data_IF_751453192366
#
_entry.id   IF_751453192366
#
_cell.length_a   1.000
_cell.length_b   1.000
_cell.length_c   1.000
_cell.angle_alpha   90.00
_cell.angle_beta   90.00
_cell.angle_gamma   90.00
#
_symmetry.space_group_name_H-M   'P 1'
#
loop_
_entity.id
_entity.type
_entity.pdbx_description
1 polymer ?
#
# COMPACT_ATOMS: atom_id res chain seq x y z
N UNK A 1 23.83 4.92 -41.26
CA UNK A 1 24.37 4.99 -39.84
C UNK A 1 22.83 5.39 -39.19
N UNK A 2 21.91 4.75 -38.59
CA UNK A 2 20.69 5.05 -37.70
C UNK A 2 21.25 4.66 -36.46
N UNK A 3 20.91 6.01 -35.85
CA UNK A 3 21.24 6.15 -34.70
C UNK A 3 19.77 5.38 -33.62
N UNK A 4 20.18 4.45 -32.95
CA UNK A 4 18.50 4.09 -31.78
C UNK A 4 18.73 5.00 -30.95
N UNK A 5 17.34 6.07 -30.90
CA UNK A 5 17.06 6.86 -29.85
C UNK A 5 15.86 6.87 -29.34
N UNK A 6 16.09 5.30 -28.22
CA UNK A 6 14.52 5.24 -27.60
C UNK A 6 15.65 4.55 -26.48
N UNK A 7 15.91 5.43 -25.30
CA UNK A 7 16.44 5.05 -24.27
C UNK A 7 14.60 5.26 -23.47
N UNK A 8 14.38 3.95 -22.93
CA UNK A 8 12.92 3.75 -22.57
C UNK A 8 13.66 4.08 -20.90
N UNK A 9 13.84 5.51 -20.52
CA UNK A 9 13.56 5.61 -18.82
C UNK A 9 12.17 4.87 -18.52
N UNK A 10 12.55 3.78 -17.79
CA UNK A 10 11.42 3.36 -16.69
C UNK A 10 10.92 4.91 -15.72
N UNK A 11 10.10 5.84 -15.89
CA UNK A 11 9.03 6.51 -15.18
C UNK A 11 9.31 5.78 -13.87
N UNK A 12 10.34 5.95 -13.32
CA UNK A 12 10.64 6.06 -11.87
C UNK A 12 9.53 6.64 -11.39
N UNK A 13 8.24 6.63 -11.20
CA UNK A 13 7.38 7.21 -9.99
C UNK A 13 8.35 7.43 -8.63
N UNK A 14 8.39 8.57 -8.61
CA UNK A 14 9.05 8.82 -7.16
C UNK A 14 8.65 8.01 -6.01
N UNK A 15 9.39 7.68 -4.76
CA UNK A 15 8.59 7.09 -3.57
C UNK A 15 7.78 7.72 -2.99
N UNK A 16 8.11 9.17 -3.45
CA UNK A 16 7.18 10.59 -2.72
C UNK A 16 5.61 10.55 -3.71
N UNK A 17 5.94 10.36 -4.99
CA UNK A 17 4.53 10.06 -5.71
C UNK A 17 3.52 9.08 -5.31
N UNK A 18 4.31 8.30 -4.51
CA UNK A 18 3.17 6.80 -4.15
C UNK A 18 2.77 7.25 -2.83
N UNK A 19 3.12 8.24 -2.19
CA UNK A 19 2.75 8.51 -0.95
C UNK A 19 1.35 9.78 -0.64
N UNK A 20 -0.05 8.87 -1.02
CA UNK A 20 -1.54 8.98 -0.72
C UNK A 20 -2.31 9.75 0.43
N UNK A 21 -2.53 11.06 0.52
CA UNK A 21 -3.14 11.72 1.95
C UNK A 21 -3.70 10.35 2.91
N UNK A 22 -3.83 10.83 4.23
CA UNK A 22 -4.43 9.88 4.79
C UNK A 22 -5.39 10.12 4.88
N UNK A 23 -6.43 11.10 4.29
CA UNK A 23 -8.02 10.82 3.82
C UNK A 23 -8.45 9.88 3.10
N UNK A 24 -7.11 10.02 2.03
CA UNK A 24 -7.39 9.21 0.45
C UNK A 24 -6.95 7.72 0.90
N UNK A 25 -5.83 7.40 1.59
CA UNK A 25 -6.08 5.96 2.22
C UNK A 25 -7.23 5.48 3.08
N UNK A 26 -7.54 6.28 4.10
CA UNK A 26 -8.64 5.84 4.49
C UNK A 26 -9.74 5.83 3.42
N UNK A 27 -10.08 6.47 2.86
CA UNK A 27 -11.45 6.91 1.66
C UNK A 27 -11.37 5.16 1.26
N UNK A 28 -10.40 4.93 0.22
CA UNK A 28 -10.03 3.47 0.30
C UNK A 28 -9.66 2.40 0.70
N UNK A 29 -9.68 2.49 1.83
CA UNK A 29 -9.21 1.16 2.35
C UNK A 29 -10.82 0.44 3.17
N UNK A 30 -11.82 2.18 3.45
CA UNK A 30 -13.10 1.97 3.92
C UNK A 30 -13.99 1.13 2.40
N UNK A 31 -13.73 1.66 1.34
CA UNK A 31 -14.34 1.19 0.19
C UNK A 31 -13.84 -0.53 -0.39
N UNK A 32 -12.69 -0.80 0.05
CA UNK A 32 -12.62 -1.67 -0.53
C UNK A 32 -12.83 -3.10 1.22
N UNK A 33 -13.06 -2.47 1.96
CA UNK A 33 -13.95 -3.21 3.21
C UNK A 33 -15.20 -3.44 3.11
N UNK A 34 -16.27 -2.12 2.43
CA UNK A 34 -17.43 -2.21 2.65
C UNK A 34 -18.06 -3.37 1.05
N UNK A 35 -16.71 -2.96 0.21
CA UNK A 35 -17.44 -4.06 -1.34
C UNK A 35 -16.46 -5.37 -1.57
N UNK A 36 -15.92 -5.60 -0.47
CA UNK A 36 -15.20 -6.84 -0.19
C UNK A 36 -14.48 -7.06 -1.79
N UNK A 37 -13.59 -6.14 -1.90
CA UNK A 37 -12.83 -5.92 -3.13
C UNK A 37 -11.42 -5.79 -2.29
N UNK A 38 -10.58 -7.10 -2.95
CA UNK A 38 -9.20 -6.97 -2.88
C UNK A 38 -8.48 -5.42 -2.97
N UNK A 39 -7.22 -5.17 -2.49
CA UNK A 39 -6.88 -3.85 -3.00
C UNK A 39 -5.63 -3.93 -3.11
N UNK A 40 -4.73 -2.61 -3.31
CA UNK A 40 -3.21 -2.95 -3.37
C UNK A 40 -2.91 -1.78 -2.02
N UNK A 41 -1.92 -2.27 -1.13
CA UNK A 41 -1.57 -1.73 0.02
C UNK A 41 0.00 -1.87 -0.15
N UNK A 42 0.38 -0.10 -0.47
CA UNK A 42 1.97 0.20 0.13
C UNK A 42 1.99 0.48 1.62
N UNK A 43 3.02 -0.13 2.20
CA UNK A 43 3.04 -0.07 3.65
C UNK A 43 4.38 -0.02 4.21
N UNK A 44 5.11 1.23 5.32
CA UNK A 44 5.92 0.84 5.84
C UNK A 44 6.17 -0.17 7.66
N UNK A 45 7.43 -0.56 7.45
CA UNK A 45 7.51 -1.61 8.56
C UNK A 45 8.97 -0.90 8.76
N UNK A 46 9.16 -1.16 10.24
CA UNK A 46 10.14 -0.55 10.86
C UNK A 46 10.63 -2.01 11.70
N UNK A 47 11.92 -2.34 11.69
CA UNK A 47 12.67 -3.20 12.55
C UNK A 47 13.32 -2.64 13.99
N UNK A 48 14.00 -3.65 14.51
CA UNK A 48 14.60 -3.40 15.90
C UNK A 48 15.41 -2.30 15.93
N UNK A 49 16.09 -2.34 14.38
CA UNK A 49 17.24 -1.43 14.66
C UNK A 49 16.51 0.03 14.12
N UNK A 50 15.97 0.38 13.82
CA UNK A 50 14.91 1.32 13.05
C UNK A 50 15.34 1.85 11.39
N UNK A 51 15.40 0.81 10.75
CA UNK A 51 15.50 0.53 9.66
C UNK A 51 14.04 0.98 8.79
N UNK A 52 14.15 1.45 8.05
CA UNK A 52 12.15 1.44 7.48
C UNK A 52 12.49 1.17 6.19
N UNK A 53 11.68 -0.15 6.27
CA UNK A 53 11.19 -0.75 4.34
C UNK A 53 10.02 -0.35 4.41
N UNK A 54 9.79 -0.78 3.09
CA UNK A 54 8.22 -0.23 2.45
C UNK A 54 8.09 -1.72 1.37
N UNK A 55 6.90 -2.37 1.75
CA UNK A 55 6.44 -3.33 1.00
C UNK A 55 5.19 -3.12 0.30
N UNK A 56 4.86 -3.14 -1.19
CA UNK A 56 3.72 -3.59 -2.12
C UNK A 56 3.26 -4.51 -1.72
N UNK A 57 1.57 -5.01 -1.20
CA UNK A 57 1.24 -6.04 -2.03
C UNK A 57 -0.04 -6.36 -1.94
N UNK A 58 -0.67 -6.95 -2.51
CA UNK A 58 -2.67 -7.11 -2.93
C UNK A 58 -3.13 -8.15 -1.35
N UNK A 59 -4.34 -7.42 -1.17
CA UNK A 59 -4.44 -7.46 0.38
C UNK A 59 -5.95 -7.73 0.36
N UNK A 60 -6.88 -8.05 1.21
CA UNK A 60 -7.91 -7.85 1.68
C UNK A 60 -8.31 -7.58 2.81
N UNK A 61 -8.93 -6.33 2.80
CA UNK A 61 -9.22 -5.97 4.23
C UNK A 61 -10.31 -6.05 4.88
N UNK A 62 -9.86 -7.10 5.86
CA UNK A 62 -10.84 -7.79 6.93
C UNK A 62 -11.25 -7.19 8.21
N UNK A 63 -10.86 -5.89 8.59
CA UNK A 63 -11.55 -5.60 9.43
C UNK A 63 -10.69 -4.05 9.64
N UNK A 64 -11.02 -2.87 9.34
CA UNK A 64 -11.11 -1.65 9.94
C UNK A 64 -11.31 -0.83 10.93
N UNK A 65 -10.74 -0.05 11.94
CA UNK A 65 -11.18 0.54 12.72
C UNK A 65 -10.86 1.83 13.12
N UNK A 66 -11.36 3.07 12.53
CA UNK A 66 -11.18 4.35 12.25
C UNK A 66 -10.74 4.72 13.58
N UNK A 67 -11.22 4.74 15.31
CA UNK A 67 -11.03 4.94 15.98
C UNK A 67 -9.97 4.37 16.85
N UNK A 68 -9.58 2.85 16.55
CA UNK A 68 -7.99 2.73 16.63
C UNK A 68 -6.79 2.91 15.78
N UNK A 69 -7.51 3.51 14.34
CA UNK A 69 -6.64 4.10 13.68
C UNK A 69 -5.57 3.06 13.31
N UNK A 70 -6.24 1.95 13.13
CA UNK A 70 -5.43 0.16 12.77
C UNK A 70 -6.83 -0.39 11.36
N UNK A 71 -5.89 -1.34 10.33
CA UNK A 71 -6.54 -2.02 9.72
C UNK A 71 -6.02 -3.59 9.92
N UNK A 72 -6.79 -4.39 9.66
CA UNK A 72 -6.42 -6.03 9.69
C UNK A 72 -6.72 -6.42 8.73
N UNK A 73 -5.56 -6.50 7.85
CA UNK A 73 -5.95 -7.24 6.32
C UNK A 73 -5.02 -8.58 6.07
N UNK A 74 -5.20 -9.18 5.15
CA UNK A 74 -4.51 -10.40 4.55
C UNK A 74 -3.68 -10.35 3.13
N UNK A 75 -2.64 -10.80 3.18
CA UNK A 75 -1.83 -10.71 1.70
C UNK A 75 -2.33 -11.73 1.31
N UNK A 76 -2.63 -11.67 -0.27
CA UNK A 76 -3.50 -12.31 -0.77
C UNK A 76 -2.75 -13.49 -1.60
N UNK A 77 -1.23 -13.45 -1.46
CA UNK A 77 -0.20 -14.21 -2.14
C UNK A 77 0.66 -15.16 -0.52
N UNK A 78 0.99 -14.14 0.32
CA UNK A 78 1.32 -15.27 1.81
C UNK A 78 0.38 -15.98 2.34
N UNK A 79 -1.06 -15.10 2.29
CA UNK A 79 -1.52 -15.70 3.03
C UNK A 79 -1.47 -15.34 4.61
N UNK A 80 -0.42 -14.43 4.77
CA UNK A 80 -0.26 -13.86 6.08
C UNK A 80 -0.80 -12.83 6.63
N UNK A 81 -1.21 -12.64 7.60
CA UNK A 81 -2.28 -11.74 8.53
C UNK A 81 -1.55 -10.41 9.31
N UNK A 82 -2.13 -9.01 8.89
CA UNK A 82 -0.58 -7.99 9.60
C UNK A 82 -2.19 -6.84 10.15
N UNK A 83 -1.93 -6.82 11.25
CA UNK A 83 -2.35 -5.85 11.67
C UNK A 83 -1.37 -4.19 11.48
N UNK A 84 -2.05 -3.94 10.67
CA UNK A 84 -0.96 -2.36 10.32
C UNK A 84 -1.72 -1.09 11.26
N UNK A 85 -1.29 -0.07 11.64
CA UNK A 85 -1.44 1.46 11.98
C UNK A 85 -1.68 1.92 10.79
N UNK A 86 -2.68 3.04 10.26
CA UNK A 86 -3.20 3.31 9.36
C UNK A 86 -1.92 4.46 8.79
N UNK A 87 -0.98 4.96 9.86
CA UNK A 87 0.07 5.89 9.91
C UNK A 87 0.90 5.39 8.81
N UNK A 88 1.40 4.04 8.94
CA UNK A 88 2.08 3.29 8.47
C UNK A 88 1.62 2.75 6.88
N UNK A 89 0.52 3.19 6.13
CA UNK A 89 0.07 2.73 5.19
C UNK A 89 0.27 4.05 4.29
N UNK A 90 1.05 3.73 3.53
CA UNK A 90 1.51 5.37 2.57
C UNK A 90 0.57 5.22 1.03
N UNK A 91 -0.12 4.08 0.67
CA UNK A 91 -1.16 4.53 -0.55
C UNK A 91 -2.09 2.74 -0.25
N UNK A 92 -3.02 3.13 -0.45
CA UNK A 92 -4.19 1.54 -0.62
C UNK A 92 -5.00 2.33 -2.07
N UNK A 93 -4.98 1.21 -2.96
CA UNK A 93 -5.66 1.26 -4.23
C UNK A 93 -6.51 -0.02 -4.90
N UNK A 94 -7.84 0.45 -5.15
CA UNK A 94 -8.64 -0.88 -5.18
C UNK A 94 -8.05 -1.45 -7.00
N UNK A 95 -8.04 -2.79 -6.43
CA UNK A 95 -7.84 -3.69 -7.74
C UNK A 95 -8.61 -4.20 -8.72
#
# INVERSE_FOLDING_TARGET
MEQLSYLDYPSIQSLEDLIEPIEEVLSQLSLAYCADTPCRIIAEFKDLNGFVYQASFDARVHQFSSQKQTVYVEDLKTRACYLLPIERILSAQPL
#
